data_IF_061714873711
#
_entry.id   IF_061714873711
#
_cell.length_a   1.000
_cell.length_b   1.000
_cell.length_c   1.000
_cell.angle_alpha   90.00
_cell.angle_beta   90.00
_cell.angle_gamma   90.00
#
_symmetry.space_group_name_H-M   'P 1'
#
loop_
_entity.id
_entity.type
_entity.pdbx_description
1 polymer ?
#
# COMPACT_ATOMS: atom_id res chain seq x y z
N UNK A 1 32.97 -4.40 -10.96
CA UNK A 1 31.55 -3.68 -11.54
C UNK A 1 31.35 -1.80 -11.16
N UNK A 2 31.53 -1.18 -11.33
CA UNK A 2 32.07 -0.17 -11.13
C UNK A 2 30.00 0.68 -11.70
N UNK A 3 29.29 0.70 -10.41
CA UNK A 3 28.30 1.20 -10.24
C UNK A 3 27.86 2.41 -10.80
N UNK A 4 27.29 3.18 -11.09
CA UNK A 4 27.04 4.38 -11.50
C UNK A 4 25.60 4.86 -12.27
N UNK A 5 25.66 6.59 -11.98
CA UNK A 5 24.11 6.70 -12.51
C UNK A 5 24.01 6.73 -14.13
N UNK A 6 24.86 7.25 -14.82
CA UNK A 6 25.29 6.97 -16.12
C UNK A 6 24.70 5.17 -16.89
N UNK A 7 25.30 4.24 -15.85
CA UNK A 7 24.54 2.78 -16.47
C UNK A 7 22.95 3.26 -15.54
N UNK A 8 22.97 3.66 -14.70
CA UNK A 8 21.54 3.31 -13.77
C UNK A 8 20.63 3.91 -14.81
N UNK A 9 20.29 5.08 -15.63
CA UNK A 9 19.69 5.97 -16.31
C UNK A 9 19.60 5.02 -18.08
N UNK A 10 21.06 4.47 -18.29
CA UNK A 10 21.03 3.51 -19.54
C UNK A 10 19.92 2.56 -19.60
N UNK A 11 20.62 1.48 -18.35
CA UNK A 11 19.28 0.70 -18.12
C UNK A 11 18.38 0.57 -17.61
N UNK A 12 17.56 1.97 -17.53
CA UNK A 12 15.94 2.44 -17.33
C UNK A 12 16.04 2.79 -18.51
N UNK A 13 16.30 3.69 -19.47
CA UNK A 13 15.90 3.39 -21.32
C UNK A 13 15.92 2.06 -21.46
N UNK A 14 16.47 1.30 -21.72
CA UNK A 14 16.27 -0.07 -22.06
C UNK A 14 15.56 -1.17 -21.39
N UNK A 15 14.87 -0.60 -20.27
CA UNK A 15 14.00 -1.65 -19.39
C UNK A 15 14.43 -2.66 -18.72
N UNK A 16 15.66 -2.65 -18.57
CA UNK A 16 16.38 -2.95 -17.69
C UNK A 16 16.22 -2.84 -16.33
N UNK A 17 15.45 -3.13 -15.31
CA UNK A 17 14.59 -1.94 -14.67
C UNK A 17 15.57 -2.69 -13.00
N UNK A 18 15.34 -4.01 -13.15
CA UNK A 18 16.42 -4.53 -12.14
C UNK A 18 18.13 -3.93 -11.73
N UNK A 19 18.88 -4.28 -13.04
CA UNK A 19 19.78 -3.10 -13.01
C UNK A 19 20.40 -2.12 -12.80
N UNK A 20 18.76 -1.25 -13.77
CA UNK A 20 18.70 0.33 -13.01
C UNK A 20 18.72 0.66 -11.68
N UNK A 21 17.48 -0.17 -11.04
CA UNK A 21 17.55 -0.28 -9.57
C UNK A 21 18.59 -0.25 -8.64
N UNK A 22 19.18 -1.22 -9.09
CA UNK A 22 20.57 -1.91 -8.24
C UNK A 22 21.83 -0.72 -8.42
N UNK A 23 21.87 -0.04 -9.47
CA UNK A 23 22.73 1.15 -9.57
C UNK A 23 22.30 2.27 -9.24
N UNK A 24 21.28 2.65 -9.01
CA UNK A 24 20.47 3.99 -8.32
C UNK A 24 20.81 3.62 -6.74
N UNK A 25 20.49 2.43 -6.20
CA UNK A 25 20.87 2.14 -4.58
C UNK A 25 22.24 2.32 -4.36
N UNK A 26 23.01 1.88 -5.49
CA UNK A 26 24.32 1.42 -4.97
C UNK A 26 25.24 2.79 -4.94
N UNK A 27 24.94 3.37 -5.96
CA UNK A 27 25.34 4.86 -5.77
C UNK A 27 24.62 5.93 -5.18
N UNK A 28 23.73 6.14 -4.93
CA UNK A 28 22.37 7.42 -4.02
C UNK A 28 23.37 6.86 -2.53
N UNK A 29 23.40 5.67 -2.51
CA UNK A 29 24.11 5.19 -0.68
C UNK A 29 25.10 5.71 -0.31
N UNK A 30 26.13 6.30 -1.62
CA UNK A 30 27.45 7.09 -1.56
C UNK A 30 27.38 8.28 -1.48
N UNK A 31 25.75 9.13 -1.52
CA UNK A 31 25.59 10.56 -1.46
C UNK A 31 25.41 10.95 0.02
N UNK A 32 26.61 11.61 0.43
CA UNK A 32 26.93 11.88 1.73
C UNK A 32 25.33 13.09 2.44
N UNK A 33 25.17 14.22 1.06
CA UNK A 33 23.73 15.41 1.29
C UNK A 33 22.83 14.61 1.26
N UNK A 34 22.00 14.25 1.95
CA UNK A 34 21.03 13.96 1.66
C UNK A 34 19.32 15.24 1.22
N UNK A 35 19.57 16.03 1.80
CA UNK A 35 18.79 16.87 1.34
C UNK A 35 18.67 17.43 -0.84
N UNK A 36 20.27 17.47 -0.65
CA UNK A 36 20.73 17.52 -2.16
C UNK A 36 20.01 16.08 -2.72
N UNK A 37 20.85 14.83 -2.65
CA UNK A 37 20.16 13.71 -2.92
C UNK A 37 18.69 13.70 -3.18
N UNK A 38 17.61 13.99 -2.48
CA UNK A 38 16.33 14.01 -2.56
C UNK A 38 15.82 14.95 -3.43
N UNK A 39 16.76 16.23 -3.44
CA UNK A 39 15.89 16.99 -4.31
C UNK A 39 16.06 16.85 -6.11
N UNK A 40 17.70 16.23 -6.26
CA UNK A 40 18.11 15.64 -7.26
C UNK A 40 17.58 14.47 -7.91
N UNK A 41 17.10 13.38 -7.26
CA UNK A 41 17.48 12.06 -7.46
C UNK A 41 15.94 11.11 -7.21
N UNK A 42 15.14 12.13 -6.25
CA UNK A 42 13.61 11.56 -5.83
C UNK A 42 12.80 11.54 -7.25
N UNK A 43 12.80 11.87 -7.67
CA UNK A 43 11.78 11.91 -8.99
C UNK A 43 12.27 10.86 -9.75
N UNK A 44 13.48 11.10 -10.75
CA UNK A 44 14.08 10.02 -11.09
C UNK A 44 14.21 8.67 -11.09
N UNK A 45 14.39 8.53 -9.25
CA UNK A 45 13.96 7.35 -8.73
C UNK A 45 12.81 6.57 -8.54
N UNK A 46 12.15 7.44 -8.36
CA UNK A 46 10.47 7.31 -8.03
C UNK A 46 10.14 6.38 -9.45
N UNK A 47 10.28 7.07 -10.45
CA UNK A 47 9.95 6.66 -12.06
C UNK A 47 10.92 5.59 -12.12
N UNK A 48 11.55 5.29 -11.94
CA UNK A 48 12.90 3.67 -12.47
C UNK A 48 12.20 2.83 -11.08
N UNK A 49 11.51 3.61 -9.89
CA UNK A 49 10.90 1.90 -8.52
C UNK A 49 9.51 1.66 -9.25
N UNK A 50 8.85 2.56 -9.63
CA UNK A 50 7.63 2.29 -10.05
C UNK A 50 7.48 1.40 -11.37
N UNK A 51 8.32 1.80 -12.22
CA UNK A 51 8.83 0.52 -13.43
C UNK A 51 9.06 -0.31 -13.43
N UNK A 52 9.70 -0.88 -11.72
CA UNK A 52 10.87 -1.70 -11.51
C UNK A 52 9.76 -2.72 -10.78
N UNK A 53 8.53 -2.16 -10.20
CA UNK A 53 7.58 -2.85 -9.50
C UNK A 53 6.29 -3.22 -10.66
N UNK A 54 6.19 -2.67 -11.28
CA UNK A 54 5.07 -3.05 -12.69
C UNK A 54 6.14 -4.19 -13.36
N UNK A 55 6.92 -3.73 -13.81
CA UNK A 55 7.17 -4.98 -15.04
C UNK A 55 8.58 -6.03 -14.66
N UNK A 56 8.95 -5.98 -13.74
CA UNK A 56 9.94 -6.76 -13.39
C UNK A 56 9.34 -7.82 -12.16
N UNK A 57 10.15 -9.39 -12.83
CA UNK A 57 9.16 -10.83 -12.59
C UNK A 57 9.44 -10.91 -10.80
N UNK A 58 10.54 -10.57 -10.31
CA UNK A 58 10.55 -10.45 -8.53
C UNK A 58 10.40 -9.45 -8.01
N UNK A 59 10.05 -8.45 -8.09
CA UNK A 59 10.00 -7.13 -7.62
C UNK A 59 8.89 -7.12 -6.17
N UNK A 60 7.75 -8.11 -6.39
CA UNK A 60 7.19 -8.34 -4.70
C UNK A 60 8.03 -8.96 -4.06
N UNK A 61 8.75 -9.90 -4.43
CA UNK A 61 9.22 -10.64 -3.60
C UNK A 61 10.71 -10.23 -3.02
N UNK A 62 11.43 -9.02 -4.02
CA UNK A 62 12.49 -8.57 -3.06
C UNK A 62 11.72 -7.42 -2.17
N UNK A 63 10.79 -6.87 -2.69
CA UNK A 63 10.46 -4.92 -2.45
C UNK A 63 10.45 -4.99 -0.70
N UNK A 64 10.21 -6.08 0.16
CA UNK A 64 10.27 -6.21 1.68
C UNK A 64 11.64 -5.98 2.06
N UNK A 65 12.54 -6.38 1.41
CA UNK A 65 13.75 -6.27 1.84
C UNK A 65 14.31 -4.89 1.42
N UNK A 66 13.87 -4.17 0.52
CA UNK A 66 14.32 -2.92 -0.46
C UNK A 66 13.64 -2.14 0.74
N UNK A 67 12.65 -1.88 1.36
CA UNK A 67 11.88 -0.72 1.34
C UNK A 67 12.67 0.04 2.60
N UNK A 68 13.51 -0.52 3.64
CA UNK A 68 13.94 0.37 4.56
C UNK A 68 15.13 1.24 3.51
N UNK A 69 15.91 0.27 3.00
CA UNK A 69 17.20 1.37 2.06
C UNK A 69 16.36 2.03 1.33
N UNK A 70 15.40 1.88 0.54
CA UNK A 70 14.72 3.19 -0.02
C UNK A 70 14.26 4.37 0.79
N UNK A 71 13.51 3.93 1.60
CA UNK A 71 13.29 4.97 2.95
C UNK A 71 14.39 5.67 3.37
N UNK A 72 15.50 5.39 3.47
CA UNK A 72 16.78 5.79 4.15
C UNK A 72 17.50 6.86 3.46
N UNK A 73 17.03 6.24 2.01
CA UNK A 73 17.72 7.19 0.90
C UNK A 73 16.86 8.68 0.25
N UNK A 74 15.43 7.98 0.95
CA UNK A 74 14.50 9.63 0.56
C UNK A 74 13.53 9.67 1.71
N UNK A 75 13.86 9.88 2.73
CA UNK A 75 13.38 9.99 4.29
C UNK A 75 12.67 10.96 4.17
N UNK A 76 12.34 12.02 3.27
CA UNK A 76 11.12 13.07 3.52
C UNK A 76 10.51 12.86 2.19
N UNK A 77 10.37 12.39 0.66
CA UNK A 77 9.90 11.94 -0.01
C UNK A 77 8.68 11.60 0.00
N UNK A 78 7.38 13.00 -0.01
CA UNK A 78 6.29 11.98 -0.45
C UNK A 78 5.83 11.62 -1.34
N UNK A 79 6.88 11.63 -2.71
CA UNK A 79 6.21 10.68 -3.93
C UNK A 79 6.63 9.29 -3.70
N UNK A 80 7.46 9.20 -3.07
CA UNK A 80 8.16 7.65 -3.10
C UNK A 80 7.17 6.97 -2.52
N UNK A 81 6.55 7.81 -0.70
CA UNK A 81 6.00 6.79 0.22
C UNK A 81 4.52 6.86 -0.40
N UNK A 82 3.97 7.88 -1.15
CA UNK A 82 2.52 7.42 -2.23
C UNK A 82 2.84 6.20 -2.50
N UNK A 83 3.83 6.16 -3.41
CA UNK A 83 3.92 4.82 -4.59
C UNK A 83 4.35 3.88 -3.84
N UNK A 84 4.94 3.53 -2.91
CA UNK A 84 4.64 2.17 -2.28
C UNK A 84 3.56 2.04 -1.24
N UNK A 85 2.66 2.88 -0.82
CA UNK A 85 1.70 2.87 0.27
C UNK A 85 0.22 2.09 -1.19
N UNK A 86 0.81 3.14 -2.11
CA UNK A 86 -0.35 2.52 -3.32
C UNK A 86 -0.06 1.29 -3.82
N UNK A 87 1.18 0.82 -4.26
CA UNK A 87 1.01 -0.80 -4.85
C UNK A 87 1.30 -1.36 -3.52
N UNK A 88 1.20 -1.15 -2.20
CA UNK A 88 1.11 -2.51 -1.41
C UNK A 88 -0.14 -2.14 -0.91
N UNK A 89 -1.07 -1.11 -0.67
CA UNK A 89 -2.18 -1.14 -0.09
C UNK A 89 -3.79 -1.65 -1.27
N UNK A 90 -2.91 -1.66 -2.27
CA UNK A 90 -3.62 -1.95 -3.72
C UNK A 90 -3.72 -2.96 -4.08
N UNK A 91 -2.54 -4.06 -3.38
CA UNK A 91 -2.36 -5.66 -3.72
C UNK A 91 -3.43 -6.19 -2.68
N UNK A 92 -3.40 -5.62 -1.18
CA UNK A 92 -4.11 -6.52 0.16
C UNK A 92 -5.69 -6.47 -0.41
N UNK A 93 -6.04 -4.89 -1.49
CA UNK A 93 -7.54 -5.52 -1.34
C UNK A 93 -8.02 -6.54 -2.46
N UNK A 94 -7.25 -6.75 -3.16
CA UNK A 94 -7.38 -8.06 -4.21
C UNK A 94 -6.79 -9.42 -3.74
N UNK A 95 -6.33 -9.73 -3.05
CA UNK A 95 -5.89 -11.00 -2.33
C UNK A 95 -6.47 -11.35 -0.97
N UNK A 96 -7.42 -11.98 -1.30
CA UNK A 96 -8.14 -12.66 -0.24
C UNK A 96 -7.06 -13.86 0.15
N UNK A 97 -6.70 -14.86 -1.11
CA UNK A 97 -6.43 -15.99 -0.50
C UNK A 97 -4.86 -15.93 -0.16
N UNK A 98 -4.15 -15.01 0.10
CA UNK A 98 -2.53 -14.94 0.40
C UNK A 98 -2.40 -13.77 1.48
N UNK A 99 -3.19 -13.71 2.55
CA UNK A 99 -3.51 -12.68 3.43
C UNK A 99 -2.23 -12.89 4.30
N UNK A 100 -1.34 -13.88 4.83
CA UNK A 100 -0.05 -13.60 5.71
C UNK A 100 1.36 -12.94 4.76
N UNK A 101 1.57 -12.66 3.84
CA UNK A 101 2.25 -12.17 2.67
C UNK A 101 1.84 -10.23 2.45
N UNK A 102 0.78 -10.01 2.23
CA UNK A 102 0.48 -9.03 2.40
C UNK A 102 0.38 -8.29 3.80
N UNK A 103 -0.14 -9.05 4.47
CA UNK A 103 -0.48 -8.13 5.46
C UNK A 103 1.16 -7.55 5.99
N UNK A 104 1.91 -8.37 5.80
CA UNK A 104 3.85 -8.80 6.38
C UNK A 104 4.08 -7.26 5.39
N UNK A 105 4.29 -7.30 4.62
CA UNK A 105 4.53 -6.57 3.52
C UNK A 105 4.20 -4.79 4.07
N UNK A 106 2.84 -4.52 4.19
CA UNK A 106 1.90 -3.35 4.98
C UNK A 106 2.77 -3.06 6.28
N UNK A 107 2.98 -4.34 7.14
CA UNK A 107 3.85 -3.75 8.64
C UNK A 107 4.94 -3.66 8.39
N UNK A 108 5.79 -4.16 7.30
CA UNK A 108 7.10 -4.10 6.94
C UNK A 108 7.39 -2.30 6.61
N UNK A 109 6.17 -2.60 6.24
CA UNK A 109 6.30 -0.69 5.08
C UNK A 109 6.25 0.21 6.31
N UNK A 110 5.23 -0.04 7.00
CA UNK A 110 4.76 0.88 8.54
C UNK A 110 5.96 0.88 9.19
N UNK A 111 6.37 -0.06 9.43
CA UNK A 111 7.76 0.53 10.43
C UNK A 111 9.11 0.77 9.34
N UNK A 112 9.76 0.28 8.30
CA UNK A 112 10.58 1.23 8.11
C UNK A 112 10.12 2.73 7.63
N UNK A 113 8.76 3.04 6.88
CA UNK A 113 8.87 4.61 7.73
C UNK A 113 9.20 5.06 9.07
N UNK A 114 8.24 3.90 10.24
CA UNK A 114 8.89 4.94 11.69
C UNK A 114 10.34 5.07 11.75
N UNK A 115 11.03 3.97 11.19
CA UNK A 115 12.72 4.18 11.72
C UNK A 115 13.04 5.14 10.47
N UNK A 116 13.04 5.25 9.42
CA UNK A 116 13.81 5.93 8.55
C UNK A 116 13.58 6.91 7.50
N UNK A 117 12.17 7.25 8.43
CA UNK A 117 11.65 8.58 7.66
C UNK A 117 11.42 9.10 8.54
N UNK A 118 11.09 10.77 8.44
CA UNK A 118 10.67 12.14 8.94
C UNK A 118 9.12 11.69 9.68
N UNK A 119 9.06 11.88 10.81
CA UNK A 119 7.81 11.85 11.65
C UNK A 119 6.81 12.18 10.46
N UNK A 120 6.49 13.49 10.05
CA UNK A 120 5.40 13.72 9.00
C UNK A 120 5.06 12.55 8.17
N UNK A 121 6.00 11.11 7.11
CA UNK A 121 5.99 11.10 6.38
C UNK A 121 5.17 9.41 7.37
N UNK A 122 5.14 9.50 8.21
CA UNK A 122 4.00 8.25 8.80
C UNK A 122 2.52 8.82 8.30
N UNK A 123 2.18 10.11 8.64
CA UNK A 123 1.00 10.93 8.33
C UNK A 123 1.13 10.62 6.57
N UNK A 124 1.49 11.08 5.77
CA UNK A 124 1.61 10.84 4.36
C UNK A 124 0.99 9.19 3.94
N UNK A 125 1.68 8.41 4.79
CA UNK A 125 1.49 6.80 4.66
C UNK A 125 -0.03 6.34 5.16
N UNK A 126 0.15 6.96 6.29
CA UNK A 126 -1.78 6.80 6.79
C UNK A 126 -2.83 7.63 5.26
N UNK A 127 -2.83 8.93 5.19
CA UNK A 127 -3.55 9.55 4.36
C UNK A 127 -3.64 8.54 3.10
N UNK A 128 -1.90 8.33 2.63
CA UNK A 128 -2.14 7.65 1.14
C UNK A 128 -2.75 6.42 1.02
N UNK A 129 -2.86 5.83 2.07
CA UNK A 129 -3.71 4.00 2.22
C UNK A 129 -4.81 3.87 2.55
N UNK A 130 -5.46 5.31 3.41
CA UNK A 130 -6.98 5.66 3.41
C UNK A 130 -7.71 5.71 2.47
N UNK A 131 -7.21 6.75 1.43
CA UNK A 131 -7.56 6.89 0.14
C UNK A 131 -7.51 5.84 -1.18
N UNK A 132 -6.42 5.70 -1.29
CA UNK A 132 -6.86 3.58 -1.72
C UNK A 132 -7.86 3.25 -1.31
N UNK A 133 -7.72 2.80 -0.32
CA UNK A 133 -9.38 1.99 0.24
C UNK A 133 -10.92 2.84 0.28
N UNK A 134 -10.52 4.29 0.13
CA UNK A 134 -11.77 4.64 -0.27
C UNK A 134 -11.98 5.09 -1.82
N UNK A 135 -10.98 4.51 -2.74
CA UNK A 135 -11.45 4.35 -3.67
C UNK A 135 -12.99 3.24 -4.35
N UNK A 136 -12.56 2.11 -3.32
CA UNK A 136 -13.80 0.84 -3.68
C UNK A 136 -14.90 1.32 -2.72
N UNK A 137 -15.07 1.87 -1.73
CA UNK A 137 -16.53 2.27 -1.18
C UNK A 137 -15.86 3.46 -0.30
N UNK A 138 -17.30 4.53 -0.29
CA UNK A 138 -17.06 5.44 0.31
C UNK A 138 -16.69 5.16 2.36
N UNK A 139 -15.84 6.17 2.30
CA UNK A 139 -15.32 6.53 4.05
C UNK A 139 -16.51 6.09 4.87
N UNK A 140 -17.35 6.89 4.63
CA UNK A 140 -18.61 6.52 5.37
C UNK A 140 -19.15 5.16 5.52
N UNK A 141 -19.08 4.09 4.77
CA UNK A 141 -19.44 2.77 4.95
C UNK A 141 -18.68 2.13 5.91
N UNK A 142 -17.40 2.62 6.34
CA UNK A 142 -16.40 2.10 7.39
C UNK A 142 -16.60 2.59 8.62
N UNK A 143 -17.08 3.70 9.17
CA UNK A 143 -18.11 3.80 10.39
C UNK A 143 -19.28 3.40 10.34
N UNK A 144 -19.82 3.02 9.49
CA UNK A 144 -20.91 2.02 9.52
C UNK A 144 -20.84 0.52 9.94
N UNK A 145 -20.15 -0.16 9.00
CA UNK A 145 -19.61 -1.13 9.43
C UNK A 145 -18.72 -1.53 10.75
N UNK A 146 -17.98 -0.48 10.90
CA UNK A 146 -16.90 -0.68 12.60
C UNK A 146 -18.05 0.24 13.58
N UNK A 147 -19.44 0.52 13.44
CA UNK A 147 -20.22 0.59 14.18
C UNK A 147 -20.73 -0.50 15.16
N UNK A 148 -20.56 -1.17 16.16
CA UNK A 148 -20.28 -2.46 16.66
C UNK A 148 -21.62 -2.27 17.70
N UNK A 149 -22.06 -1.49 18.36
CA UNK A 149 -23.17 -1.74 18.72
C UNK A 149 -24.62 -1.23 18.30
N UNK A 150 -24.51 -0.60 17.02
CA UNK A 150 -25.46 -0.15 15.79
C UNK A 150 -25.76 -2.08 15.33
N UNK A 151 -24.60 -2.21 14.68
CA UNK A 151 -24.82 -3.91 14.08
C UNK A 151 -25.11 -4.80 14.94
N UNK A 152 -24.60 -4.81 16.53
CA UNK A 152 -25.20 -6.37 17.51
C UNK A 152 -26.58 -5.57 17.46
N UNK A 153 -27.32 -4.69 17.57
CA UNK A 153 -28.82 -4.36 17.86
C UNK A 153 -29.35 -4.88 16.30
N UNK A 154 -29.01 -4.33 15.00
CA UNK A 154 -29.74 -5.02 13.99
C UNK A 154 -29.59 -6.25 13.84
N UNK A 155 -28.04 -7.24 14.02
CA UNK A 155 -27.96 -8.68 14.12
C UNK A 155 -29.46 -9.56 15.02
N UNK A 156 -29.41 -9.23 16.32
CA UNK A 156 -30.32 -8.84 17.62
C UNK A 156 -32.17 -8.86 16.76
N UNK A 157 -32.51 -7.82 16.49
CA UNK A 157 -33.44 -7.40 15.73
C UNK A 157 -34.00 -8.58 14.88
N UNK A 158 -32.89 -8.91 14.28
CA UNK A 158 -33.10 -9.98 12.62
C UNK A 158 -33.29 -11.50 12.78
N UNK A 159 -32.14 -11.76 13.86
CA UNK A 159 -32.31 -12.74 15.18
C UNK A 159 -33.82 -13.36 15.20
N UNK A 160 -34.94 -12.27 15.89
CA UNK A 160 -35.82 -12.42 16.48
C UNK A 160 -37.17 -12.38 15.66
N UNK A 161 -36.66 -12.04 14.08
CA UNK A 161 -37.80 -11.65 13.48
C UNK A 161 -37.66 -13.00 12.36
N UNK A 162 -36.57 -12.64 11.55
CA UNK A 162 -36.54 -13.61 10.30
C UNK A 162 -35.96 -15.42 10.72
N UNK A 163 -36.53 -16.14 10.04
CA UNK A 163 -36.47 -17.87 9.78
C UNK A 163 -36.05 -18.39 8.37
N UNK A 164 -35.49 -19.25 8.69
CA UNK A 164 -34.82 -19.94 7.87
C UNK A 164 -35.60 -19.95 6.74
N UNK A 165 -36.81 -19.95 6.69
CA UNK A 165 -37.70 -20.76 5.16
C UNK A 165 -38.54 -19.35 4.75
N UNK A 166 -37.87 -18.34 5.48
CA UNK A 166 -38.03 -16.58 4.89
C UNK A 166 -37.05 -16.19 3.21
N UNK A 167 -37.85 -15.66 2.60
CA UNK A 167 -37.03 -14.77 1.51
C UNK A 167 -37.12 -13.28 1.89
N UNK A 168 -35.30 -12.54 2.42
CA UNK A 168 -35.54 -11.55 2.59
C UNK A 168 -34.85 -10.96 1.27
N UNK A 169 -35.39 -9.70 1.32
CA UNK A 169 -35.12 -8.30 0.09
C UNK A 169 -34.39 -7.11 1.08
N UNK A 170 -33.18 -6.51 0.55
CA UNK A 170 -32.55 -5.62 1.45
C UNK A 170 -32.43 -4.28 0.06
N UNK A 171 -33.53 -3.56 0.34
CA UNK A 171 -33.42 -2.35 -0.40
C UNK A 171 -32.63 -1.19 0.04
N UNK A 172 -31.78 -0.78 -0.55
CA UNK A 172 -30.42 0.13 -0.18
C UNK A 172 -29.63 0.02 0.81
N UNK A 173 -29.61 -1.53 0.24
CA UNK A 173 -28.47 -2.51 0.89
C UNK A 173 -27.01 -1.61 1.51
N UNK A 174 -26.57 -0.82 1.22
CA UNK A 174 -25.24 -0.07 1.34
C UNK A 174 -24.51 -0.69 1.20
N UNK A 175 -23.42 -0.86 2.63
CA UNK A 175 -22.71 -1.81 3.13
C UNK A 175 -23.40 -3.72 2.84
N UNK A 176 -24.20 -4.04 2.65
CA UNK A 176 -24.71 -5.18 2.54
C UNK A 176 -24.81 -5.77 4.24
N UNK A 177 -24.79 -5.40 5.11
CA UNK A 177 -24.22 -5.76 6.14
C UNK A 177 -25.87 -6.82 6.94
N UNK A 178 -26.68 -5.94 6.27
CA UNK A 178 -27.89 -6.76 6.61
C UNK A 178 -28.37 -8.24 5.88
N UNK A 179 -28.28 -7.73 4.33
CA UNK A 179 -28.11 -8.97 3.78
C UNK A 179 -27.32 -10.07 4.46
N UNK A 180 -26.39 -9.98 4.54
CA UNK A 180 -25.40 -10.86 5.12
C UNK A 180 -25.68 -11.34 7.05
N UNK A 181 -26.47 -10.52 7.58
CA UNK A 181 -26.85 -11.30 8.79
C UNK A 181 -28.00 -12.01 8.74
N UNK A 182 -29.11 -11.57 7.34
CA UNK A 182 -30.30 -12.54 7.22
C UNK A 182 -30.00 -13.82 6.51
N UNK A 183 -28.93 -13.32 5.79
CA UNK A 183 -28.15 -14.79 4.95
C UNK A 183 -28.05 -15.97 5.67
N UNK A 184 -27.44 -15.51 7.34
CA UNK A 184 -26.78 -16.35 8.27
C UNK A 184 -27.77 -17.10 8.97
N UNK A 185 -29.01 -17.37 8.38
CA UNK A 185 -30.38 -17.30 9.62
C UNK A 185 -30.72 -18.71 8.89
#
# INVERSE_FOLDING_TARGET
MKYSLYLARKYAAEGWWDRALRHYLTVLFTYQNVEQREVEFAEEFRSVLESWMCYSRNADSCLSALLAPILNLFPRSVPIITLLSEHIAGKEVFLEDNAESGLCTYENLRRAISVECDPLMGAVFRVSSANIRSSLFDQWHMFMINDKERNEKFLDALRNVVVSTDHVLDIGAGTGIMSVYAARR
#
